data_IF_428069574049
#
_entry.id   IF_428069574049
#
_cell.length_a   1.000
_cell.length_b   1.000
_cell.length_c   1.000
_cell.angle_alpha   90.00
_cell.angle_beta   90.00
_cell.angle_gamma   90.00
#
_symmetry.space_group_name_H-M   'P 1'
#
loop_
_entity.id
_entity.type
_entity.pdbx_description
1 polymer ?
#
# COMPACT_ATOMS: atom_id res chain seq x y z
N UNK A 1 49.78 -34.16 16.89
CA UNK A 1 50.47 -32.35 17.31
C UNK A 1 49.25 -31.60 16.94
N UNK A 2 47.78 -30.79 17.42
CA UNK A 2 47.22 -29.57 16.71
C UNK A 2 48.28 -28.28 16.41
N UNK A 3 47.62 -28.01 15.43
CA UNK A 3 47.12 -26.51 16.07
C UNK A 3 46.30 -25.61 14.45
N UNK A 4 45.69 -25.04 14.78
CA UNK A 4 44.75 -24.31 15.60
C UNK A 4 43.63 -23.70 15.31
N UNK A 5 42.02 -23.85 15.68
CA UNK A 5 40.85 -22.96 14.84
C UNK A 5 41.39 -21.85 15.47
N UNK A 6 40.82 -20.64 14.68
CA UNK A 6 40.95 -19.43 14.96
C UNK A 6 39.18 -18.88 15.27
N UNK A 7 38.81 -19.03 16.09
CA UNK A 7 37.50 -18.32 16.98
C UNK A 7 37.91 -16.91 16.74
N UNK A 8 37.11 -15.84 16.38
CA UNK A 8 36.27 -15.09 16.10
C UNK A 8 35.56 -14.69 16.75
N UNK A 9 35.12 -13.88 18.08
CA UNK A 9 34.38 -13.66 19.13
C UNK A 9 33.48 -12.60 18.42
N UNK A 10 32.18 -12.98 18.40
CA UNK A 10 31.01 -11.68 18.40
C UNK A 10 31.27 -11.09 19.87
N UNK A 11 31.11 -9.51 19.82
CA UNK A 11 30.80 -8.64 20.49
C UNK A 11 29.53 -7.87 19.96
N UNK A 12 28.69 -7.64 21.03
CA UNK A 12 27.48 -6.93 21.16
C UNK A 12 27.20 -5.44 20.85
N UNK A 13 27.04 -4.82 19.88
CA UNK A 13 26.59 -3.57 20.16
C UNK A 13 25.58 -3.22 20.85
N UNK A 14 25.95 -2.63 22.32
CA UNK A 14 25.02 -1.97 22.83
C UNK A 14 25.39 -0.66 23.06
N UNK A 15 24.23 0.01 22.77
CA UNK A 15 24.04 1.68 22.65
C UNK A 15 24.69 2.56 23.74
N UNK A 16 25.59 3.77 22.91
CA UNK A 16 25.75 4.62 23.23
C UNK A 16 25.10 6.28 23.11
N UNK A 17 23.96 6.46 23.86
CA UNK A 17 23.39 8.01 23.81
C UNK A 17 24.92 9.32 23.66
N UNK A 18 24.65 9.88 23.03
CA UNK A 18 24.89 11.37 23.36
C UNK A 18 24.22 12.32 22.36
N UNK A 19 23.17 12.93 22.49
CA UNK A 19 23.05 14.48 22.00
C UNK A 19 21.85 14.61 23.30
N UNK A 20 22.43 15.46 24.16
CA UNK A 20 21.71 16.39 24.88
C UNK A 20 21.98 17.97 24.33
N UNK A 21 20.57 18.11 24.42
CA UNK A 21 20.35 19.98 24.55
C UNK A 21 21.04 20.42 23.89
N UNK A 22 20.01 21.02 22.74
CA UNK A 22 19.35 22.76 22.48
C UNK A 22 18.08 22.27 21.55
N UNK A 23 17.18 22.88 22.58
CA UNK A 23 15.44 22.23 21.84
C UNK A 23 14.53 22.45 22.81
N UNK A 24 14.52 22.91 24.23
CA UNK A 24 13.28 22.87 24.94
C UNK A 24 12.97 24.93 25.16
N UNK A 25 12.12 25.48 24.25
CA UNK A 25 11.31 26.18 24.41
C UNK A 25 10.90 26.40 23.08
N UNK A 26 10.30 25.72 22.55
CA UNK A 26 8.99 26.09 20.98
C UNK A 26 7.68 25.31 21.58
N UNK A 27 7.60 24.77 22.99
CA UNK A 27 5.61 24.20 23.27
C UNK A 27 4.90 25.32 23.50
N UNK A 28 4.23 25.76 22.40
CA UNK A 28 2.73 26.43 22.81
C UNK A 28 2.00 27.36 21.49
N UNK A 29 2.68 27.27 20.36
CA UNK A 29 2.46 28.00 18.96
C UNK A 29 2.69 27.63 17.67
N UNK A 30 1.91 27.24 16.85
CA UNK A 30 2.04 27.63 15.08
C UNK A 30 2.59 26.35 14.61
N UNK A 31 3.21 25.06 14.53
CA UNK A 31 3.75 24.58 13.86
C UNK A 31 2.27 23.85 13.10
N UNK A 32 1.06 23.51 13.39
CA UNK A 32 0.06 23.09 12.54
C UNK A 32 -0.61 24.09 11.70
N UNK A 33 -0.37 25.59 11.49
CA UNK A 33 -0.59 26.47 10.83
C UNK A 33 0.33 26.39 9.81
N UNK A 34 1.16 26.37 9.67
CA UNK A 34 2.54 26.15 8.43
C UNK A 34 1.82 25.03 7.39
N UNK A 35 1.31 23.80 7.93
CA UNK A 35 1.27 23.01 6.51
C UNK A 35 -0.33 22.58 6.59
N UNK A 36 -1.23 23.69 7.66
CA UNK A 36 -2.89 23.19 7.05
C UNK A 36 -3.45 24.85 6.58
N UNK A 37 -2.59 25.02 4.87
CA UNK A 37 -2.97 26.22 4.37
C UNK A 37 -4.06 25.89 3.18
N UNK A 38 -4.62 24.77 3.22
CA UNK A 38 -5.40 24.59 2.26
C UNK A 38 -6.78 24.22 2.76
N UNK A 39 -7.80 24.94 3.07
CA UNK A 39 -9.26 24.52 2.85
C UNK A 39 -9.28 23.31 3.23
N UNK A 40 -10.60 22.71 3.67
CA UNK A 40 -10.87 21.37 3.42
C UNK A 40 -10.89 21.21 2.05
N UNK A 41 -10.98 19.82 1.31
CA UNK A 41 -11.26 19.27 0.32
C UNK A 41 -12.94 19.57 0.21
N UNK A 42 -13.77 20.33 -0.56
CA UNK A 42 -15.00 20.57 -0.78
C UNK A 42 -15.39 19.45 -0.81
N UNK A 43 -16.78 18.98 0.22
CA UNK A 43 -17.88 17.98 0.28
C UNK A 43 -17.36 17.11 -1.36
N UNK A 44 -17.11 16.09 -1.66
CA UNK A 44 -16.33 15.03 -2.67
C UNK A 44 -17.92 14.28 -3.23
N UNK A 45 -18.98 14.52 -2.53
CA UNK A 45 -20.20 13.71 -2.62
C UNK A 45 -20.96 14.10 -3.77
N UNK A 46 -20.30 15.52 -4.41
CA UNK A 46 -21.02 16.62 -5.13
C UNK A 46 -21.21 15.63 -6.90
N UNK A 47 -20.64 14.68 -6.89
CA UNK A 47 -20.54 14.01 -8.17
C UNK A 47 -20.45 12.43 -7.58
N UNK A 48 -21.13 11.90 -6.77
CA UNK A 48 -21.46 10.27 -6.74
C UNK A 48 -22.66 9.95 -6.59
N UNK A 49 -23.42 9.09 -7.16
CA UNK A 49 -24.67 8.54 -6.87
C UNK A 49 -24.61 8.79 -5.36
N UNK A 50 -25.78 9.24 -4.58
CA UNK A 50 -25.99 9.45 -3.01
C UNK A 50 -26.57 7.81 -2.51
N UNK A 51 -26.92 7.25 -3.53
CA UNK A 51 -27.05 6.01 -2.74
C UNK A 51 -25.82 4.80 -3.19
N UNK A 52 -25.01 5.01 -3.85
CA UNK A 52 -23.76 4.17 -4.18
C UNK A 52 -22.69 3.94 -2.68
N UNK A 53 -22.41 2.42 -2.96
CA UNK A 53 -21.22 2.18 -2.11
C UNK A 53 -20.21 2.89 -1.78
N UNK A 54 -19.53 3.42 -2.70
CA UNK A 54 -18.60 4.53 -2.73
C UNK A 54 -18.80 5.94 -1.76
N UNK A 55 -20.56 6.41 -2.29
CA UNK A 55 -20.37 7.71 -1.86
C UNK A 55 -20.84 6.98 -0.05
N UNK A 56 -21.34 5.93 0.20
CA UNK A 56 -21.18 5.83 1.99
C UNK A 56 -19.84 5.97 2.43
N UNK A 57 -19.15 4.62 1.99
CA UNK A 57 -17.74 4.84 2.67
C UNK A 57 -17.19 6.26 2.13
N UNK A 58 -17.25 6.96 1.36
CA UNK A 58 -16.35 8.80 1.27
C UNK A 58 -17.11 9.15 2.89
N UNK A 59 -18.78 8.78 2.86
CA UNK A 59 -19.34 9.96 3.71
C UNK A 59 -19.48 9.39 5.08
N UNK A 60 -18.35 8.34 5.36
CA UNK A 60 -18.21 7.15 6.37
C UNK A 60 -19.51 6.47 7.59
N UNK A 61 -20.58 6.51 6.24
CA UNK A 61 -21.78 5.99 7.16
C UNK A 61 -21.41 4.26 6.71
N UNK A 62 -20.43 3.93 6.19
CA UNK A 62 -20.46 2.24 5.98
C UNK A 62 -18.79 2.71 6.07
N UNK A 63 -18.07 1.85 6.89
CA UNK A 63 -16.36 1.34 6.80
C UNK A 63 -15.87 0.62 5.78
N UNK A 64 -14.79 1.14 5.26
CA UNK A 64 -14.04 0.71 4.51
C UNK A 64 -13.43 -0.76 5.00
N UNK A 65 -14.46 -1.92 3.80
CA UNK A 65 -14.05 -2.96 3.81
C UNK A 65 -13.41 -3.90 2.50
N UNK A 66 -12.38 -3.53 2.08
CA UNK A 66 -11.45 -3.72 0.96
C UNK A 66 -10.22 -5.35 0.51
N UNK A 67 -10.29 -5.51 -0.69
CA UNK A 67 -9.22 -6.27 -0.75
C UNK A 67 -8.16 -5.87 -1.36
N UNK A 68 -7.09 -6.21 -1.33
CA UNK A 68 -5.78 -5.17 -2.76
C UNK A 68 -5.92 -6.53 -3.48
N UNK A 69 -5.86 -5.71 -4.58
CA UNK A 69 -4.92 -6.44 -5.51
C UNK A 69 -3.56 -5.97 -6.35
N UNK A 70 -2.86 -6.66 -6.23
CA UNK A 70 -1.32 -6.81 -7.07
C UNK A 70 -1.96 -7.25 -8.33
N UNK A 71 -1.03 -7.07 -9.60
CA UNK A 71 -0.96 -7.43 -10.59
C UNK A 71 -1.59 -6.83 -11.99
N UNK A 72 -2.24 -5.90 -11.59
CA UNK A 72 -3.04 -4.95 -12.64
C UNK A 72 -2.54 -3.50 -12.72
N UNK A 73 -2.34 -2.57 -11.84
CA UNK A 73 -1.61 -1.14 -12.01
C UNK A 73 -0.01 -1.77 -12.13
N UNK A 74 0.58 -2.87 -11.57
CA UNK A 74 1.94 -3.12 -11.27
C UNK A 74 2.48 -4.52 -11.18
N UNK A 75 2.70 -5.35 -12.24
CA UNK A 75 3.52 -5.88 -11.98
C UNK A 75 4.20 -6.86 -11.01
N UNK A 76 4.10 -7.45 -10.11
CA UNK A 76 4.65 -7.92 -8.71
C UNK A 76 5.08 -9.06 -9.00
N UNK A 77 6.12 -9.73 -9.57
CA UNK A 77 6.67 -11.49 -9.53
C UNK A 77 6.09 -12.28 -8.40
N UNK A 78 6.75 -11.72 -7.48
CA UNK A 78 6.37 -12.48 -6.27
C UNK A 78 5.14 -13.19 -6.04
N UNK A 79 3.93 -11.91 -6.47
CA UNK A 79 3.19 -12.00 -5.74
C UNK A 79 1.70 -12.55 -7.53
N UNK A 80 2.22 -12.15 -8.47
CA UNK A 80 1.40 -12.83 -10.08
C UNK A 80 2.05 -13.61 -10.17
N UNK A 81 1.53 -15.27 -9.92
CA UNK A 81 1.79 -16.15 -10.44
C UNK A 81 0.78 -16.87 -11.88
N UNK A 82 0.78 -16.51 -12.60
CA UNK A 82 -0.03 -17.29 -13.42
C UNK A 82 0.83 -18.90 -14.21
N UNK A 83 0.15 -19.92 -13.85
CA UNK A 83 -0.10 -21.02 -13.98
C UNK A 83 -0.27 -21.58 -15.90
N UNK A 84 -1.38 -20.46 -15.91
CA UNK A 84 -1.22 -20.85 -17.48
C UNK A 84 -0.55 -19.65 -18.42
N UNK A 85 0.45 -19.07 -17.62
CA UNK A 85 1.50 -18.06 -18.51
C UNK A 85 3.01 -18.52 -17.70
N UNK A 86 3.54 -19.09 -18.19
CA UNK A 86 4.90 -19.62 -18.01
C UNK A 86 5.86 -18.59 -17.71
N UNK A 87 6.52 -18.61 -16.38
CA UNK A 87 7.61 -17.65 -16.63
C UNK A 87 8.78 -18.60 -15.90
N UNK A 88 9.68 -18.47 -16.41
CA UNK A 88 10.87 -19.63 -15.71
C UNK A 88 12.05 -18.58 -15.00
N UNK A 89 11.80 -17.40 -15.01
CA UNK A 89 12.50 -16.23 -14.37
C UNK A 89 11.73 -15.44 -12.78
N UNK A 90 12.96 -15.62 -11.83
CA UNK A 90 12.70 -15.45 -10.56
C UNK A 90 13.23 -13.71 -10.68
N UNK A 91 11.55 -13.32 -11.16
CA UNK A 91 12.36 -10.90 -10.98
C UNK A 91 11.98 -10.74 -9.53
N UNK A 92 12.46 -9.98 -8.99
CA UNK A 92 11.97 -8.93 -7.51
C UNK A 92 10.84 -8.21 -8.33
N UNK A 93 10.52 -7.85 -9.55
CA UNK A 93 9.64 -6.42 -9.61
C UNK A 93 9.63 -6.60 -10.95
N UNK A 94 8.57 -5.56 -11.62
CA UNK A 94 8.08 -5.49 -13.64
C UNK A 94 9.87 -5.23 -13.65
N UNK A 95 10.15 -4.19 -13.32
CA UNK A 95 11.31 -3.69 -14.10
C UNK A 95 12.52 -4.45 -13.95
N UNK A 96 12.82 -5.40 -13.17
CA UNK A 96 13.80 -6.09 -13.36
C UNK A 96 13.43 -7.50 -14.11
N UNK A 97 11.93 -8.30 -14.34
CA UNK A 97 11.94 -9.04 -15.37
C UNK A 97 11.84 -8.36 -16.79
N UNK A 98 11.68 -6.98 -16.69
CA UNK A 98 11.12 -6.59 -17.99
C UNK A 98 12.92 -6.54 -18.54
N UNK A 99 13.94 -6.16 -17.91
CA UNK A 99 15.60 -5.61 -18.08
C UNK A 99 16.14 -7.37 -17.98
N UNK A 100 15.50 -8.13 -17.76
CA UNK A 100 16.14 -10.04 -17.96
C UNK A 100 17.03 -10.21 -16.90
N UNK A 101 16.46 -8.83 -15.81
CA UNK A 101 17.73 -9.20 -14.49
C UNK A 101 17.31 -10.34 -13.39
N UNK A 102 18.04 -11.39 -12.84
CA UNK A 102 17.92 -12.22 -11.95
C UNK A 102 18.13 -11.23 -10.56
N UNK A 103 17.00 -11.78 -9.51
CA UNK A 103 16.96 -11.44 -8.51
C UNK A 103 18.00 -11.30 -6.94
N UNK A 104 18.83 -10.39 -6.98
CA UNK A 104 19.17 -10.02 -5.49
C UNK A 104 19.30 -8.48 -5.12
N UNK A 105 18.87 -8.11 -4.12
CA UNK A 105 18.95 -6.84 -2.97
C UNK A 105 20.00 -7.33 -2.41
N UNK A 106 21.25 -7.04 -2.75
CA UNK A 106 22.09 -6.74 -1.45
C UNK A 106 22.64 -5.72 -1.42
N UNK A 107 22.54 -5.37 -0.16
CA UNK A 107 22.79 -3.88 0.60
C UNK A 107 24.53 -3.69 0.09
N UNK A 108 25.12 -4.90 -0.19
CA UNK A 108 26.45 -4.87 -0.51
C UNK A 108 26.60 -4.87 -1.90
N UNK A 109 25.87 -5.29 -2.82
CA UNK A 109 25.89 -5.23 -4.02
C UNK A 109 25.49 -3.76 -4.81
N UNK A 110 26.21 -2.90 -5.19
CA UNK A 110 25.34 -1.99 -5.63
C UNK A 110 25.09 -2.75 -7.15
N UNK A 111 23.85 -2.08 -7.58
CA UNK A 111 22.88 -2.37 -8.81
C UNK A 111 24.13 -1.47 -9.76
N UNK A 112 24.60 -2.20 -10.46
CA UNK A 112 25.62 -1.07 -11.65
C UNK A 112 24.30 -0.65 -11.89
N UNK A 113 24.85 0.80 -12.27
CA UNK A 113 24.55 2.37 -12.73
C UNK A 113 23.62 2.03 -14.03
N UNK A 114 23.13 0.99 -14.53
CA UNK A 114 23.08 0.96 -15.99
C UNK A 114 21.31 1.21 -16.30
N UNK A 115 21.80 2.50 -16.33
CA UNK A 115 20.84 3.76 -16.40
C UNK A 115 20.21 3.62 -18.29
N UNK A 116 20.91 2.37 -18.71
CA UNK A 116 20.02 2.16 -20.23
C UNK A 116 18.69 1.91 -20.06
N UNK A 117 18.27 2.91 -21.29
CA UNK A 117 16.87 3.03 -21.78
C UNK A 117 16.44 1.50 -21.83
N UNK A 118 15.21 0.74 -21.42
CA UNK A 118 14.64 -0.50 -22.03
C UNK A 118 14.57 0.09 -23.59
N UNK A 119 15.58 -1.00 -24.07
CA UNK A 119 15.59 -0.89 -26.01
C UNK A 119 14.46 -0.64 -26.37
N UNK A 120 14.38 0.06 -27.60
CA UNK A 120 12.99 0.05 -28.03
C UNK A 120 13.00 -1.67 -29.13
N UNK A 121 13.50 -1.74 -29.22
CA UNK A 121 14.07 -2.90 -30.10
C UNK A 121 13.53 -4.72 -29.49
N UNK A 122 13.81 -4.94 -28.05
CA UNK A 122 13.51 -6.50 -27.72
C UNK A 122 13.20 -6.09 -26.15
N UNK A 123 11.71 -7.16 -25.87
CA UNK A 123 11.44 -8.00 -26.58
C UNK A 123 10.00 -8.37 -26.41
N UNK A 124 9.22 -8.18 -27.25
CA UNK A 124 8.04 -8.25 -27.57
C UNK A 124 6.87 -9.27 -26.42
N UNK A 125 7.76 -10.37 -25.90
CA UNK A 125 7.33 -11.23 -25.30
C UNK A 125 7.25 -11.07 -24.05
N UNK A 126 7.94 -10.24 -23.03
CA UNK A 126 7.57 -9.88 -21.85
C UNK A 126 6.54 -9.16 -21.48
N UNK A 127 6.70 -7.49 -22.12
CA UNK A 127 5.59 -6.86 -22.31
C UNK A 127 4.19 -7.69 -22.66
N UNK A 128 4.31 -8.55 -23.34
CA UNK A 128 3.05 -9.23 -23.94
C UNK A 128 2.67 -10.33 -22.65
N UNK A 129 4.02 -10.99 -21.72
CA UNK A 129 3.57 -11.53 -20.86
C UNK A 129 2.67 -10.85 -19.63
N UNK A 130 3.43 -9.79 -19.20
CA UNK A 130 2.93 -8.86 -18.66
C UNK A 130 1.31 -8.28 -18.93
N UNK A 131 1.20 -8.08 -19.89
CA UNK A 131 -0.20 -8.13 -20.59
C UNK A 131 -1.45 -9.34 -20.23
N UNK A 132 -0.81 -10.34 -21.05
CA UNK A 132 -1.72 -11.30 -20.39
C UNK A 132 -1.86 -11.89 -19.20
N UNK A 133 -0.83 -11.55 -17.90
CA UNK A 133 -0.91 -11.74 -16.81
C UNK A 133 -2.14 -10.80 -16.09
N UNK A 134 -2.09 -9.38 -16.55
CA UNK A 134 -3.41 -8.21 -16.10
C UNK A 134 -4.79 -9.26 -17.04
N UNK A 135 -4.57 -9.53 -17.96
CA UNK A 135 -5.80 -9.79 -18.94
C UNK A 135 -6.76 -10.91 -17.60
N UNK A 136 -5.85 -11.99 -16.98
CA UNK A 136 -6.61 -13.01 -16.81
C UNK A 136 -6.59 -12.87 -14.54
N UNK A 137 -5.88 -11.80 -14.02
CA UNK A 137 -5.90 -11.42 -12.62
C UNK A 137 -6.73 -11.28 -12.03
N UNK A 138 -7.67 -9.77 -12.80
CA UNK A 138 -8.59 -9.25 -12.61
C UNK A 138 -9.91 -9.41 -13.46
N UNK A 139 -10.44 -10.48 -13.54
CA UNK A 139 -11.99 -10.29 -14.43
C UNK A 139 -13.28 -10.14 -13.75
N UNK A 140 -14.38 -9.74 -14.58
CA UNK A 140 -15.60 -9.51 -14.00
C UNK A 140 -16.14 -10.57 -12.96
N UNK A 141 -16.02 -11.89 -13.05
CA UNK A 141 -16.03 -13.13 -11.97
C UNK A 141 -15.24 -12.39 -10.78
N UNK A 142 -14.22 -12.05 -10.58
CA UNK A 142 -13.28 -11.89 -9.80
C UNK A 142 -13.53 -11.14 -9.11
N UNK A 143 -14.12 -9.50 -9.39
CA UNK A 143 -15.46 -8.65 -9.03
C UNK A 143 -16.93 -8.99 -8.32
N UNK A 144 -17.19 -9.71 -8.91
CA UNK A 144 -18.63 -10.65 -8.68
C UNK A 144 -18.32 -11.26 -7.26
N UNK A 145 -17.54 -12.32 -7.15
CA UNK A 145 -17.01 -12.52 -5.91
C UNK A 145 -16.71 -12.24 -4.44
N UNK A 146 -15.67 -10.92 -5.06
CA UNK A 146 -15.20 -10.46 -4.11
C UNK A 146 -16.74 -9.75 -3.08
N UNK A 147 -17.08 -9.04 -3.98
CA UNK A 147 -18.79 -8.63 -3.70
C UNK A 147 -19.55 -9.70 -2.92
N UNK A 148 -19.71 -10.99 -3.50
CA UNK A 148 -20.36 -12.18 -2.80
C UNK A 148 -19.48 -12.50 -1.40
N UNK A 149 -18.27 -11.95 -1.17
CA UNK A 149 -17.82 -12.54 0.10
C UNK A 149 -17.93 -11.28 0.67
N UNK A 150 -18.42 -10.40 0.63
CA UNK A 150 -18.81 -9.15 1.50
C UNK A 150 -17.85 -7.82 1.39
N UNK A 151 -17.31 -8.03 0.78
CA UNK A 151 -16.16 -6.91 0.39
C UNK A 151 -17.04 -5.37 -0.35
N UNK A 152 -16.86 -4.37 0.22
CA UNK A 152 -17.55 -3.42 -0.17
C UNK A 152 -17.11 -2.43 -1.30
N UNK A 153 -15.41 -2.51 -1.40
CA UNK A 153 -14.23 -2.17 -2.25
C UNK A 153 -12.98 -2.94 -2.53
N UNK A 154 -11.75 -2.63 -3.14
CA UNK A 154 -11.27 -3.23 -3.92
C UNK A 154 -9.91 -2.03 -3.89
N UNK A 155 -8.43 -1.85 -3.45
CA UNK A 155 -7.38 -1.37 -3.88
C UNK A 155 -6.67 -2.07 -4.80
N UNK A 156 -6.12 -1.02 -5.59
CA UNK A 156 -5.55 -1.12 -6.63
C UNK A 156 -4.29 -0.37 -6.73
N UNK A 157 -3.39 -0.73 -6.13
CA UNK A 157 -1.57 -0.13 -6.97
C UNK A 157 -1.28 0.06 -8.09
N UNK A 158 -0.88 1.37 -7.67
CA UNK A 158 -0.55 1.49 -9.81
C UNK A 158 0.91 2.35 -9.32
N UNK A 159 1.49 2.16 -10.70
CA UNK A 159 3.45 3.13 -10.66
C UNK A 159 3.08 4.12 -11.76
N UNK A 160 3.97 5.21 -11.79
CA UNK A 160 3.74 6.49 -12.49
C UNK A 160 3.59 6.40 -14.52
N UNK A 161 3.73 4.86 -14.69
CA UNK A 161 3.37 4.78 -15.79
C UNK A 161 2.27 3.95 -16.37
N UNK A 162 0.82 4.09 -15.26
CA UNK A 162 -0.11 4.03 -15.66
C UNK A 162 -0.33 5.36 -16.86
N UNK A 163 -0.16 6.37 -16.89
CA UNK A 163 -0.08 7.56 -17.80
C UNK A 163 1.02 8.05 -18.56
N UNK A 164 2.21 7.38 -18.06
CA UNK A 164 3.51 7.71 -18.80
C UNK A 164 3.64 6.22 -19.36
N UNK A 165 3.57 6.76 -21.02
CA UNK A 165 3.83 5.72 -22.00
C UNK A 165 5.36 5.74 -22.42
N UNK A 166 6.20 6.94 -21.91
CA UNK A 166 7.27 6.75 -22.59
C UNK A 166 8.60 6.17 -21.47
N UNK A 167 8.07 5.25 -20.37
CA UNK A 167 8.76 4.66 -19.29
C UNK A 167 9.35 3.33 -19.58
N UNK A 168 8.97 2.87 -21.14
CA UNK A 168 9.01 1.66 -21.17
C UNK A 168 8.30 0.30 -20.64
N UNK A 169 7.65 0.62 -19.47
CA UNK A 169 6.81 -0.50 -18.94
C UNK A 169 5.84 -0.84 -20.13
N UNK A 170 4.95 -1.99 -19.47
CA UNK A 170 3.55 -1.98 -20.04
C UNK A 170 2.24 -1.32 -19.86
N UNK A 171 1.95 -0.19 -20.56
CA UNK A 171 0.43 0.17 -19.84
C UNK A 171 -0.84 -0.50 -19.23
N UNK A 172 -0.71 -0.42 -18.32
CA UNK A 172 -1.89 -1.35 -17.33
C UNK A 172 -3.23 -0.63 -17.64
N UNK A 173 -3.28 0.75 -18.08
CA UNK A 173 -4.34 1.73 -18.37
C UNK A 173 -5.54 1.10 -18.77
N UNK A 174 -5.78 0.14 -19.96
CA UNK A 174 -7.23 -0.48 -20.34
C UNK A 174 -7.60 -1.31 -18.96
N UNK A 175 -6.51 -2.10 -18.60
CA UNK A 175 -6.90 -3.01 -17.79
C UNK A 175 -7.76 -2.24 -16.38
N UNK A 176 -7.00 -1.36 -15.61
CA UNK A 176 -7.61 -0.71 -14.53
C UNK A 176 -8.79 0.07 -15.21
N UNK A 177 -9.18 0.42 -16.51
CA UNK A 177 -10.57 0.87 -17.19
C UNK A 177 -11.64 -0.32 -16.76
N UNK A 178 -11.55 -1.44 -16.82
CA UNK A 178 -11.87 -2.75 -16.87
C UNK A 178 -12.59 -3.03 -15.69
N UNK A 179 -11.75 -3.22 -14.40
CA UNK A 179 -11.95 -2.99 -13.17
C UNK A 179 -12.72 -1.68 -12.54
N UNK A 180 -12.66 -0.86 -13.21
CA UNK A 180 -13.43 0.84 -13.10
C UNK A 180 -14.87 0.27 -13.32
N UNK A 181 -14.86 0.00 -14.56
CA UNK A 181 -16.35 -0.35 -15.28
C UNK A 181 -17.54 -1.07 -14.60
N UNK A 182 -16.65 -2.62 -14.07
CA UNK A 182 -17.27 -3.83 -13.65
C UNK A 182 -17.20 -2.99 -11.79
N UNK A 183 -16.51 -2.73 -11.38
CA UNK A 183 -16.63 -1.99 -9.91
C UNK A 183 -17.91 -0.92 -10.10
N UNK A 184 -17.92 -0.35 -11.03
CA UNK A 184 -19.13 0.67 -11.54
C UNK A 184 -20.29 0.06 -11.86
N UNK A 185 -20.40 -1.14 -12.15
CA UNK A 185 -21.77 -2.03 -12.44
C UNK A 185 -22.17 -2.74 -11.49
N UNK A 186 -21.13 -3.60 -10.25
CA UNK A 186 -21.68 -4.01 -9.43
C UNK A 186 -21.32 -3.22 -8.27
N UNK A 187 -21.35 -1.86 -7.84
CA UNK A 187 -21.59 -1.05 -6.89
C UNK A 187 -20.44 -0.96 -5.84
N UNK A 188 -18.94 -1.22 -6.35
CA UNK A 188 -18.25 -1.40 -5.31
C UNK A 188 -17.28 -0.25 -5.50
N UNK A 189 -16.39 0.24 -4.52
CA UNK A 189 -15.40 1.22 -4.66
C UNK A 189 -13.87 0.83 -4.56
N UNK A 190 -13.82 1.88 -5.61
CA UNK A 190 -11.84 1.37 -5.97
C UNK A 190 -11.29 2.42 -5.52
N UNK A 191 -10.14 2.48 -4.62
CA UNK A 191 -8.85 3.17 -4.13
C UNK A 191 -7.82 2.59 -4.54
N UNK A 192 -7.27 3.58 -5.67
CA UNK A 192 -6.39 3.97 -6.39
C UNK A 192 -5.03 4.23 -5.66
N UNK A 193 -3.98 3.25 -5.06
CA UNK A 193 -2.64 3.83 -4.46
C UNK A 193 -1.33 4.49 -5.14
N UNK A 194 -0.86 5.13 -5.03
CA UNK A 194 0.28 5.59 -6.32
C UNK A 194 1.30 5.08 -5.40
N UNK A 195 1.97 3.64 -5.72
CA UNK A 195 2.94 2.88 -5.09
C UNK A 195 4.14 2.75 -5.93
N UNK A 196 4.23 3.29 -7.03
CA UNK A 196 5.62 3.72 -7.45
C UNK A 196 6.12 4.82 -8.15
N UNK A 197 6.48 5.53 -7.60
CA UNK A 197 6.43 6.96 -8.19
C UNK A 197 8.17 7.44 -8.31
N UNK A 198 7.88 8.57 -9.36
CA UNK A 198 8.95 8.52 -9.92
C UNK A 198 10.25 9.23 -8.63
N UNK A 199 11.50 8.04 -8.83
CA UNK A 199 12.50 8.29 -8.26
C UNK A 199 12.44 7.83 -6.89
N UNK A 200 11.07 6.63 -6.73
CA UNK A 200 11.22 6.07 -5.62
C UNK A 200 11.13 6.23 -4.28
N UNK A 201 9.64 6.14 -3.51
CA UNK A 201 9.85 6.63 -2.31
C UNK A 201 9.71 5.50 -1.16
N UNK A 202 10.52 4.66 -1.80
CA UNK A 202 11.17 3.44 -0.85
C UNK A 202 12.01 2.21 -1.50
N UNK A 203 12.67 1.44 -1.46
CA UNK A 203 12.99 -0.01 -1.83
C UNK A 203 12.74 -0.91 -1.98
N UNK A 204 11.28 -1.12 -1.97
CA UNK A 204 10.37 -2.11 -1.78
C UNK A 204 10.23 -2.61 -2.97
N UNK A 205 9.75 -3.79 -3.57
CA UNK A 205 9.63 -4.26 -4.83
C UNK A 205 8.49 -3.92 -5.97
N UNK A 206 7.63 -3.30 -5.26
CA UNK A 206 6.33 -2.40 -5.63
C UNK A 206 6.94 -1.02 -6.43
N UNK A 207 7.77 -0.95 -5.57
CA UNK A 207 8.27 0.81 -5.99
C UNK A 207 9.23 1.12 -7.93
N UNK A 208 9.52 -0.44 -7.80
CA UNK A 208 10.40 -0.92 -9.05
C UNK A 208 11.42 0.33 -9.22
N UNK A 209 11.89 0.23 -8.44
CA UNK A 209 13.33 1.32 -7.97
C UNK A 209 14.47 1.45 -9.09
N UNK A 210 14.45 2.72 -9.83
CA UNK A 210 15.68 2.43 -10.44
C UNK A 210 17.21 2.50 -9.87
N UNK A 211 17.40 3.03 -9.12
CA UNK A 211 18.47 3.28 -7.96
C UNK A 211 18.72 2.87 -6.87
N UNK A 212 19.71 2.72 -6.13
CA UNK A 212 19.97 1.91 -5.06
C UNK A 212 19.93 3.10 -3.81
N UNK A 213 19.10 3.84 -3.84
CA UNK A 213 18.56 4.76 -2.65
C UNK A 213 17.74 5.61 -3.42
N UNK A 214 16.27 5.76 -2.44
CA UNK A 214 15.21 6.72 -2.57
C UNK A 214 15.54 8.12 -2.97
N UNK A 215 15.45 8.41 -3.95
CA UNK A 215 15.42 10.05 -4.52
C UNK A 215 13.89 10.69 -4.80
N UNK A 216 13.07 10.27 -4.09
CA UNK A 216 11.48 10.68 -4.68
C UNK A 216 11.57 11.99 -3.93
N UNK A 217 12.34 12.09 -2.28
CA UNK A 217 12.65 13.62 -2.06
C UNK A 217 12.98 14.63 -2.92
N UNK A 218 13.29 14.54 -4.12
CA UNK A 218 13.84 15.59 -4.88
C UNK A 218 13.04 16.39 -5.29
N UNK A 219 12.65 17.65 -5.82
CA UNK A 219 11.64 18.58 -5.61
C UNK A 219 11.02 18.30 -7.01
N UNK A 220 11.76 18.14 -8.12
CA UNK A 220 11.63 17.21 -9.35
C UNK A 220 10.72 16.05 -9.40
N UNK A 221 11.09 14.94 -8.42
CA UNK A 221 10.39 13.84 -8.67
C UNK A 221 8.95 13.85 -7.88
N UNK A 222 8.87 14.79 -6.61
CA UNK A 222 7.76 15.15 -6.19
C UNK A 222 6.69 15.97 -6.91
N UNK A 223 7.36 16.89 -8.07
CA UNK A 223 6.48 17.58 -9.21
C UNK A 223 5.98 16.68 -9.62
N UNK A 224 6.95 15.86 -10.60
CA UNK A 224 5.99 14.66 -10.99
C UNK A 224 5.22 13.80 -10.71
N UNK A 225 5.35 13.31 -8.59
CA UNK A 225 4.29 12.33 -9.00
C UNK A 225 3.07 13.31 -8.35
N UNK A 226 2.92 14.83 -8.29
CA UNK A 226 1.64 15.54 -8.25
C UNK A 226 1.01 15.39 -9.68
N UNK A 227 2.04 15.76 -10.77
CA UNK A 227 1.44 15.13 -12.25
C UNK A 227 1.03 14.16 -12.40
N UNK A 228 1.61 12.90 -12.10
CA UNK A 228 1.19 11.05 -11.90
C UNK A 228 -0.75 11.53 -11.65
N UNK A 229 -0.41 12.05 -10.16
CA UNK A 229 -1.97 12.25 -9.78
C UNK A 229 -2.87 12.35 -10.06
N UNK A 230 -2.57 13.94 -10.69
CA UNK A 230 -3.83 14.51 -11.38
C UNK A 230 -4.08 14.04 -12.81
N UNK A 231 -3.30 13.72 -13.28
CA UNK A 231 -3.47 12.52 -14.83
C UNK A 231 -4.36 11.40 -14.31
N UNK A 232 -3.89 10.50 -13.57
CA UNK A 232 -5.12 9.77 -13.08
C UNK A 232 -6.39 9.89 -12.53
N UNK A 233 -6.26 10.62 -11.79
CA UNK A 233 -7.49 11.64 -11.25
C UNK A 233 -8.63 11.92 -12.41
N UNK A 234 -7.63 12.41 -13.37
CA UNK A 234 -8.52 13.12 -14.67
C UNK A 234 -9.37 12.01 -15.46
N UNK A 235 -8.60 10.98 -15.27
CA UNK A 235 -8.76 10.53 -16.50
C UNK A 235 -10.01 9.19 -15.67
N UNK A 236 -9.77 8.73 -14.20
CA UNK A 236 -10.83 7.93 -13.61
C UNK A 236 -11.84 8.55 -13.26
N UNK A 237 -11.67 9.90 -12.91
CA UNK A 237 -12.93 10.37 -12.03
C UNK A 237 -14.39 10.33 -13.12
N UNK A 238 -14.27 10.00 -13.82
CA UNK A 238 -15.88 9.46 -14.72
C UNK A 238 -16.12 8.73 -14.46
N UNK A 239 -15.65 7.68 -13.39
CA UNK A 239 -16.02 6.31 -12.74
C UNK A 239 -16.88 6.29 -11.52
N UNK A 240 -18.03 6.31 -11.36
CA UNK A 240 -18.38 5.83 -9.77
C UNK A 240 -17.96 5.48 -9.04
N UNK A 241 -17.27 3.76 -9.38
CA UNK A 241 -16.22 3.12 -8.69
C UNK A 241 -15.46 4.09 -8.02
N UNK A 242 -14.67 5.69 -8.85
CA UNK A 242 -13.40 5.75 -8.25
C UNK A 242 -13.69 6.62 -7.09
N UNK A 243 -13.46 6.16 -5.74
CA UNK A 243 -13.84 6.04 -4.15
C UNK A 243 -12.62 7.19 -3.58
N UNK A 244 -11.27 6.59 -4.16
CA UNK A 244 -10.22 7.09 -3.19
C UNK A 244 -8.84 7.00 -4.22
N UNK A 245 -7.61 7.82 -4.13
CA UNK A 245 -7.09 8.11 -4.39
C UNK A 245 -5.54 8.18 -3.15
N UNK A 246 -4.38 7.57 -3.16
CA UNK A 246 -3.82 7.56 -2.48
C UNK A 246 -2.35 8.27 -2.91
N UNK A 247 -1.83 9.08 -2.06
CA UNK A 247 -0.80 10.02 -2.51
C UNK A 247 0.89 9.62 -2.67
N UNK A 248 0.74 8.91 -1.72
CA UNK A 248 2.01 7.92 -1.56
C UNK A 248 2.47 7.09 -0.86
N UNK A 249 2.18 5.52 -1.25
CA UNK A 249 2.37 4.63 -0.25
C UNK A 249 3.47 4.24 0.79
N UNK A 250 3.63 3.47 1.28
CA UNK A 250 4.92 3.70 2.07
C UNK A 250 6.06 4.22 2.32
N UNK A 251 6.06 5.93 1.88
CA UNK A 251 7.62 6.63 2.28
C UNK A 251 8.07 5.94 3.04
N UNK A 252 9.57 5.73 3.29
CA UNK A 252 10.70 5.12 3.82
C UNK A 252 11.40 6.53 4.30
N UNK A 253 12.17 6.20 5.91
CA UNK A 253 12.44 6.90 6.88
C UNK A 253 14.00 7.86 5.70
N UNK A 254 14.56 7.18 4.53
CA UNK A 254 15.25 6.99 3.47
C UNK A 254 15.53 8.25 3.43
N UNK A 255 15.64 9.15 3.89
CA UNK A 255 15.87 10.91 2.60
C UNK A 255 14.82 11.64 3.02
N UNK A 256 13.22 11.43 3.64
CA UNK A 256 11.98 11.46 3.85
C UNK A 256 11.88 12.02 5.50
N UNK A 257 11.33 13.18 5.57
CA UNK A 257 10.70 13.68 6.73
C UNK A 257 9.62 13.78 6.19
N UNK A 258 8.61 13.99 7.72
CA UNK A 258 7.33 14.56 7.63
C UNK A 258 7.23 15.90 7.32
N UNK A 259 8.04 16.73 7.33
CA UNK A 259 8.12 18.49 6.72
C UNK A 259 8.12 18.12 5.16
N UNK A 260 8.85 17.41 4.71
CA UNK A 260 9.04 17.04 3.34
C UNK A 260 7.55 16.60 2.48
N UNK A 261 7.01 15.33 3.12
CA UNK A 261 6.08 14.69 3.21
C UNK A 261 4.41 15.65 3.68
N UNK A 262 4.50 16.70 4.54
CA UNK A 262 3.32 17.42 4.44
C UNK A 262 2.99 18.70 3.68
N UNK A 263 4.90 18.81 3.04
CA UNK A 263 4.67 20.02 1.72
C UNK A 263 4.18 18.78 0.88
N UNK A 264 4.37 18.01 0.13
CA UNK A 264 4.24 16.97 -0.76
C UNK A 264 2.16 16.98 -0.82
N UNK A 265 1.99 16.37 0.32
CA UNK A 265 0.55 16.53 0.59
C UNK A 265 -0.48 17.27 0.71
N UNK A 266 0.42 18.56 0.96
CA UNK A 266 -1.05 19.96 1.22
C UNK A 266 -0.57 20.15 -0.38
N UNK A 267 0.25 19.90 -1.59
CA UNK A 267 0.47 20.30 -2.76
C UNK A 267 -0.41 19.18 -3.22
N UNK A 268 -0.01 18.07 -3.48
CA UNK A 268 -1.08 16.92 -4.27
C UNK A 268 -2.50 17.17 -3.56
N UNK A 269 -3.02 17.62 -2.68
CA UNK A 269 -4.33 17.92 -2.24
C UNK A 269 -5.05 18.77 -2.56
N UNK A 270 -4.14 20.29 -3.04
CA UNK A 270 -4.51 21.38 -3.69
C UNK A 270 -4.98 21.08 -5.54
N UNK A 271 -4.07 20.08 -5.83
CA UNK A 271 -4.01 19.66 -6.97
C UNK A 271 -5.22 19.21 -7.44
N UNK A 272 -5.65 18.46 -6.17
CA UNK A 272 -7.11 17.11 -5.95
C UNK A 272 -8.39 18.07 -6.14
N UNK A 273 -8.08 19.25 -5.32
CA UNK A 273 -9.00 20.07 -4.84
C UNK A 273 -9.88 20.96 -6.55
N UNK A 274 -8.48 21.63 -7.54
CA UNK A 274 -9.01 22.11 -8.61
C UNK A 274 -9.19 21.39 -9.89
N UNK A 275 -8.75 20.14 -9.72
CA UNK A 275 -9.61 18.23 -10.87
C UNK A 275 -11.37 19.07 -9.88
N UNK A 276 -11.41 19.23 -8.87
CA UNK A 276 -12.81 18.54 -8.11
C UNK A 276 -12.97 17.73 -8.04
N UNK A 277 -11.88 16.73 -7.50
CA UNK A 277 -11.96 15.28 -7.38
C UNK A 277 -12.93 15.07 -5.78
N UNK A 278 -13.74 14.26 -6.45
CA UNK A 278 -14.95 13.98 -5.48
C UNK A 278 -15.03 12.72 -4.30
N UNK A 279 -13.54 12.00 -4.28
CA UNK A 279 -13.54 10.85 -3.53
C UNK A 279 -12.57 11.38 -1.88
N UNK A 280 -12.04 10.04 -1.54
CA UNK A 280 -11.10 10.43 -0.53
C UNK A 280 -9.43 10.38 -0.86
N UNK A 281 -9.10 11.61 0.04
CA UNK A 281 -7.51 11.24 -0.46
C UNK A 281 -6.94 10.44 1.01
N UNK A 282 -6.17 9.55 0.61
CA UNK A 282 -5.33 8.84 1.29
C UNK A 282 -3.73 9.06 1.60
N UNK A 283 -3.40 9.16 2.84
CA UNK A 283 -1.94 9.92 3.10
C UNK A 283 -1.30 8.54 3.62
N UNK A 284 -0.26 8.04 3.97
CA UNK A 284 0.38 7.27 4.66
C UNK A 284 1.59 8.10 5.34
N UNK A 285 1.84 7.63 6.68
CA UNK A 285 3.12 8.28 7.02
C UNK A 285 4.31 7.43 7.24
N UNK A 286 5.28 7.95 7.63
CA UNK A 286 6.62 7.31 7.21
C UNK A 286 6.47 5.79 7.64
N UNK A 287 7.01 4.79 6.83
CA UNK A 287 6.58 3.36 7.06
C UNK A 287 7.25 2.58 8.35
N UNK A 288 8.14 3.32 8.85
CA UNK A 288 9.12 2.92 9.50
C UNK A 288 8.53 3.67 11.36
N UNK A 289 7.60 4.22 11.10
CA UNK A 289 7.34 5.38 11.90
C UNK A 289 5.37 5.12 12.38
N UNK A 290 4.96 4.17 11.75
CA UNK A 290 3.51 3.97 11.44
C UNK A 290 2.73 3.52 12.62
N UNK A 291 3.27 2.94 13.65
CA UNK A 291 2.83 3.03 14.69
C UNK A 291 3.65 3.72 16.00
N UNK A 292 4.51 4.98 15.78
CA UNK A 292 5.25 5.83 16.45
C UNK A 292 3.57 6.57 17.06
N UNK A 293 3.77 6.98 18.40
CA UNK A 293 2.82 7.94 19.06
C UNK A 293 3.20 9.30 19.17
N UNK A 294 4.40 9.99 18.58
CA UNK A 294 4.23 11.12 18.29
C UNK A 294 4.27 11.45 17.02
N UNK A 295 4.47 10.50 15.84
CA UNK A 295 4.62 10.65 14.06
C UNK A 295 2.62 10.54 14.08
N UNK A 296 2.09 9.45 14.65
CA UNK A 296 0.72 9.39 14.45
C UNK A 296 0.29 11.03 14.81
N UNK A 297 0.40 11.19 16.12
CA UNK A 297 -0.46 12.64 16.64
C UNK A 297 0.09 14.32 15.60
N UNK A 298 1.17 13.95 14.67
CA UNK A 298 1.98 14.68 13.88
C UNK A 298 0.44 14.60 12.58
N UNK A 299 0.40 13.62 11.94
CA UNK A 299 -0.50 13.25 10.77
C UNK A 299 -2.13 13.68 11.62
N UNK A 300 -2.52 13.18 12.48
CA UNK A 300 -4.07 13.26 13.20
C UNK A 300 -4.25 14.98 13.30
N UNK A 301 -2.99 15.87 13.69
CA UNK A 301 -3.48 17.10 13.42
C UNK A 301 -3.27 17.53 12.14
N UNK A 302 -2.48 17.28 11.32
CA UNK A 302 -2.77 17.39 9.57
C UNK A 302 -3.83 17.41 9.28
N UNK A 303 -4.64 15.96 9.19
CA UNK A 303 -6.09 15.38 9.20
C UNK A 303 -7.56 16.34 9.74
N UNK A 304 -7.33 16.95 10.75
CA UNK A 304 -8.38 17.19 11.79
C UNK A 304 -9.13 18.01 10.89
N UNK A 305 -8.44 18.91 10.29
CA UNK A 305 -9.72 19.69 9.68
C UNK A 305 -9.90 19.10 7.89
N UNK A 306 -9.97 18.07 7.47
CA UNK A 306 -9.68 17.36 6.67
C UNK A 306 -10.63 16.43 6.57
N UNK A 307 -11.51 16.38 6.70
CA UNK A 307 -12.47 15.00 6.77
C UNK A 307 -12.70 13.94 5.85
N UNK A 308 -12.48 14.25 4.54
CA UNK A 308 -11.88 13.20 3.45
C UNK A 308 -10.83 13.24 2.97
N UNK A 309 -9.72 13.62 4.19
CA UNK A 309 -8.39 12.98 4.27
C UNK A 309 -7.86 11.84 5.17
N UNK A 310 -7.49 10.59 4.58
CA UNK A 310 -7.23 9.82 5.59
C UNK A 310 -6.09 8.94 6.17
N UNK A 311 -5.29 8.96 7.20
CA UNK A 311 -4.54 8.30 7.42
C UNK A 311 -4.83 6.38 6.39
N UNK A 312 -3.69 6.11 6.16
CA UNK A 312 -3.73 5.03 5.69
C UNK A 312 -2.36 3.97 6.27
N UNK A 313 -2.42 2.72 7.46
CA UNK A 313 -1.11 2.52 8.04
C UNK A 313 -0.68 1.11 7.48
N UNK A 314 -0.52 0.65 6.90
CA UNK A 314 0.25 -0.97 6.42
C UNK A 314 0.13 -1.74 8.00
N UNK A 315 -0.11 -3.11 8.00
CA UNK A 315 -0.30 -3.83 9.10
C UNK A 315 0.12 -5.12 8.97
N UNK A 316 1.68 -5.12 7.96
CA UNK A 316 1.58 -6.75 7.82
C UNK A 316 2.70 -6.83 9.06
N UNK A 317 2.26 -8.27 9.78
CA UNK A 317 3.00 -8.62 11.05
C UNK A 317 4.31 -9.75 10.27
N UNK A 318 4.34 -10.29 9.15
CA UNK A 318 5.50 -11.14 8.67
C UNK A 318 6.64 -10.19 8.34
N UNK A 319 6.24 -8.74 8.27
CA UNK A 319 7.60 -8.22 7.65
C UNK A 319 8.12 -7.23 9.23
N UNK A 320 7.65 -7.86 10.53
CA UNK A 320 8.32 -7.10 11.66
C UNK A 320 9.31 -8.32 12.34
N UNK A 321 10.14 -8.26 13.29
CA UNK A 321 10.72 -8.68 13.79
C UNK A 321 10.39 -9.70 15.52
N UNK A 322 9.09 -10.61 14.46
CA UNK A 322 8.17 -11.38 15.24
C UNK A 322 8.41 -12.74 15.10
N UNK A 323 8.96 -13.18 15.62
CA UNK A 323 9.58 -15.02 15.75
C UNK A 323 8.81 -16.04 16.22
N UNK A 324 7.77 -15.32 17.36
CA UNK A 324 7.24 -16.26 18.40
C UNK A 324 5.76 -16.17 17.83
N UNK A 325 5.15 -16.66 18.93
CA UNK A 325 3.44 -16.49 18.86
C UNK A 325 3.20 -15.61 19.86
N UNK A 326 4.02 -15.48 21.02
CA UNK A 326 3.80 -14.35 22.34
C UNK A 326 4.11 -13.09 21.67
N UNK A 327 5.50 -13.22 20.85
CA UNK A 327 5.50 -11.40 20.44
C UNK A 327 4.29 -10.97 19.44
N UNK A 328 4.05 -12.08 18.43
CA UNK A 328 2.79 -11.65 17.26
C UNK A 328 1.76 -11.16 18.41
N UNK A 329 1.51 -12.05 19.57
CA UNK A 329 -0.27 -11.95 21.00
C UNK A 329 0.30 -10.46 20.54
N UNK A 330 1.63 -9.79 21.38
CA UNK A 330 1.67 -8.98 22.56
C UNK A 330 1.79 -7.70 21.40
N UNK A 331 2.15 -7.56 19.79
CA UNK A 331 2.01 -6.79 18.96
C UNK A 331 0.87 -6.36 18.71
N UNK A 332 -0.37 -7.56 17.89
CA UNK A 332 -1.63 -7.19 17.92
C UNK A 332 -2.12 -6.51 19.52
N UNK A 333 -1.89 -6.94 20.24
CA UNK A 333 -2.64 -5.87 21.60
C UNK A 333 -2.32 -4.93 21.46
N UNK A 334 -0.71 -4.53 21.02
CA UNK A 334 -0.18 -3.00 20.99
C UNK A 334 -0.93 -2.10 19.61
N UNK A 335 -1.38 -2.82 18.60
CA UNK A 335 -1.84 -2.24 17.56
C UNK A 335 -3.22 -1.67 17.98
N UNK A 336 -4.04 -3.20 18.51
CA UNK A 336 -5.28 -2.69 19.15
C UNK A 336 -5.50 -1.13 19.94
N UNK A 337 -4.37 -1.33 20.71
CA UNK A 337 -4.52 -0.02 21.77
C UNK A 337 -4.11 1.25 21.13
N UNK A 338 -3.18 1.14 19.85
CA UNK A 338 -2.95 2.18 19.51
C UNK A 338 -4.10 2.80 18.56
N UNK A 339 -5.10 1.81 17.59
CA UNK A 339 -6.19 2.56 17.23
C UNK A 339 -7.30 3.14 17.99
N UNK A 340 -7.38 2.26 19.17
CA UNK A 340 -8.27 2.52 20.52
C UNK A 340 -7.82 3.98 20.93
N UNK A 341 -6.64 4.61 21.25
CA UNK A 341 -5.99 5.57 21.75
C UNK A 341 -6.33 6.87 20.57
N UNK A 342 -6.06 6.44 19.23
CA UNK A 342 -6.26 7.52 18.17
C UNK A 342 -7.46 7.61 17.30
N UNK A 343 -8.54 6.91 17.97
CA UNK A 343 -10.05 6.53 17.51
C UNK A 343 -10.66 7.78 16.68
N UNK A 344 -10.50 8.93 17.56
CA UNK A 344 -10.85 10.19 16.86
C UNK A 344 -10.22 10.58 15.26
N UNK A 345 -8.86 9.90 14.89
CA UNK A 345 -8.22 10.45 14.09
C UNK A 345 -8.68 9.40 12.97
N UNK A 346 -9.12 10.52 10.97
CA UNK A 346 -9.29 9.37 10.46
C UNK A 346 -8.35 8.39 9.51
N UNK A 347 -8.11 6.96 11.03
CA UNK A 347 -7.00 5.65 10.33
C UNK A 347 -7.90 4.92 9.97
N UNK A 348 -6.68 3.91 8.97
CA UNK A 348 -7.71 2.70 8.30
C UNK A 348 -6.12 2.22 8.14
N UNK A 349 -6.74 0.68 8.35
CA UNK A 349 -5.45 -0.09 7.97
C UNK A 349 -5.51 -0.97 6.52
N UNK A 350 -4.13 -0.31 5.82
CA UNK A 350 -4.55 -0.36 4.03
C UNK A 350 -4.18 -1.65 3.54
N UNK A 351 -3.28 -1.90 4.15
CA UNK A 351 -3.05 -3.45 4.21
C UNK A 351 -2.47 -4.78 5.08
N UNK A 352 -3.28 -5.70 5.38
CA UNK A 352 -2.54 -6.49 6.04
C UNK A 352 -2.87 -7.83 5.66
N UNK A 353 -2.66 -9.43 6.27
CA UNK A 353 -2.51 -10.61 5.84
C UNK A 353 -2.76 -11.39 7.44
N UNK A 354 -2.72 -12.70 6.68
CA UNK A 354 -2.73 -13.76 7.89
C UNK A 354 -1.22 -14.58 8.17
N UNK A 355 -0.35 -13.88 6.48
CA UNK A 355 1.22 -14.77 6.79
C UNK A 355 1.93 -14.25 7.67
N UNK A 356 2.63 -15.35 8.40
CA UNK A 356 3.45 -15.16 9.62
C UNK A 356 4.94 -15.35 9.52
N UNK A 357 5.75 -15.35 10.45
CA UNK A 357 7.31 -16.18 9.92
C UNK A 357 7.30 -17.26 10.43
N UNK A 358 6.34 -17.70 12.07
CA UNK A 358 6.56 -18.42 12.62
C UNK A 358 5.49 -20.03 12.14
N UNK A 359 6.07 -20.65 11.78
CA UNK A 359 5.10 -21.85 11.75
C UNK A 359 4.29 -22.36 12.83
N UNK A 360 3.19 -22.16 12.81
CA UNK A 360 2.20 -22.59 13.99
C UNK A 360 0.77 -23.75 13.19
N UNK A 361 0.56 -24.56 14.63
CA UNK A 361 -0.87 -25.20 14.13
C UNK A 361 -1.83 -24.32 13.84
N UNK A 362 -2.86 -25.26 12.85
CA UNK A 362 -4.03 -24.15 12.22
C UNK A 362 -4.40 -23.51 13.53
N UNK A 363 -4.56 -24.09 14.45
CA UNK A 363 -6.04 -23.37 15.44
C UNK A 363 -5.42 -22.21 16.18
N UNK A 364 -4.02 -22.28 16.26
CA UNK A 364 -3.06 -21.06 17.15
C UNK A 364 -3.20 -20.19 15.76
N UNK A 365 -3.30 -20.14 14.03
CA UNK A 365 -3.17 -19.22 12.94
C UNK A 365 -5.07 -18.49 13.31
N UNK A 366 -5.80 -19.59 13.49
CA UNK A 366 -7.33 -19.00 13.28
C UNK A 366 -7.38 -18.02 14.47
N UNK A 367 -6.83 -18.44 15.69
CA UNK A 367 -6.95 -17.55 16.81
C UNK A 367 -6.09 -16.32 16.22
N UNK A 368 -4.88 -16.41 16.32
CA UNK A 368 -4.01 -14.86 15.69
C UNK A 368 -4.82 -14.01 14.63
N UNK A 369 -5.41 -15.03 14.08
CA UNK A 369 -6.02 -14.00 12.75
C UNK A 369 -7.44 -13.52 13.25
N UNK A 370 -8.35 -14.16 14.02
CA UNK A 370 -9.48 -13.28 14.89
C UNK A 370 -8.88 -12.50 15.48
N UNK A 371 -7.91 -12.38 16.26
CA UNK A 371 -7.42 -11.59 17.46
C UNK A 371 -6.88 -10.55 16.08
N UNK A 372 -6.13 -10.38 15.33
CA UNK A 372 -5.44 -9.56 14.40
C UNK A 372 -6.97 -8.64 13.61
N UNK A 373 -8.09 -9.22 13.60
CA UNK A 373 -8.93 -8.76 12.54
C UNK A 373 -9.88 -7.97 13.81
N UNK A 374 -9.87 -8.11 15.17
CA UNK A 374 -10.65 -7.58 16.08
C UNK A 374 -9.74 -6.48 16.53
N UNK A 375 -8.08 -6.95 16.42
CA UNK A 375 -7.79 -4.96 16.54
C UNK A 375 -7.33 -4.48 15.31
N UNK A 376 -7.92 -4.83 14.07
CA UNK A 376 -7.63 -4.11 12.77
C UNK A 376 -9.22 -3.40 13.00
N UNK A 377 -9.77 -3.89 13.85
CA UNK A 377 -11.92 -3.38 13.65
C UNK A 377 -11.77 -1.90 14.43
N UNK A 378 -10.57 -2.06 15.20
CA UNK A 378 -10.35 -0.89 15.68
C UNK A 378 -9.87 0.46 15.32
N UNK A 379 -9.37 0.02 14.14
CA UNK A 379 -9.29 1.42 13.21
C UNK A 379 -10.66 2.52 12.97
N UNK A 380 -10.94 3.53 12.60
CA UNK A 380 -12.04 4.32 12.96
C UNK A 380 -12.59 4.01 11.20
N UNK A 381 -11.70 4.03 10.02
CA UNK A 381 -12.59 3.98 8.95
C UNK A 381 -12.53 2.80 8.27
N UNK A 382 -11.76 1.66 9.01
CA UNK A 382 -11.67 -0.03 8.21
C UNK A 382 -10.71 -0.62 8.12
N UNK A 383 -11.12 -1.53 7.20
CA UNK A 383 -9.29 -2.22 6.48
C UNK A 383 -9.63 -2.79 5.38
N UNK A 384 -8.66 -2.91 4.70
CA UNK A 384 -7.99 -3.92 3.20
C UNK A 384 -7.48 -5.18 3.96
N UNK A 385 -8.19 -6.47 3.81
CA UNK A 385 -6.96 -7.38 3.64
C UNK A 385 -5.97 -7.49 1.80
N UNK A 386 -4.95 -7.59 2.28
CA UNK A 386 -3.82 -8.14 1.65
C UNK A 386 -2.82 -8.64 1.23
N UNK A 387 -2.96 -9.83 0.00
CA UNK A 387 -3.76 -9.68 -1.35
C UNK A 387 -4.71 -10.48 -1.17
N UNK A 388 -5.89 -10.03 -2.25
CA UNK A 388 -6.58 -11.23 -2.38
C UNK A 388 -6.24 -12.39 -2.85
N UNK A 389 -5.39 -12.61 -3.78
CA UNK A 389 -4.78 -13.89 -4.46
C UNK A 389 -3.19 -13.40 -4.81
N UNK A 390 -2.48 -14.89 -4.68
CA UNK A 390 -0.98 -14.37 -4.86
C UNK A 390 -0.81 -15.67 -6.15
N UNK A 391 -1.48 -16.20 -6.65
CA UNK A 391 -1.98 -17.43 -7.64
C UNK A 391 -2.98 -17.56 -8.66
N UNK A 392 -3.17 -17.50 -9.91
CA UNK A 392 -4.12 -18.28 -10.41
C UNK A 392 -4.80 -19.66 -10.61
N UNK A 393 -3.60 -20.46 -9.76
CA UNK A 393 -3.72 -21.32 -9.41
C UNK A 393 -4.41 -22.38 -8.65
N UNK A 394 -5.46 -22.81 -8.08
CA UNK A 394 -5.85 -22.96 -6.66
C UNK A 394 -5.36 -23.65 -5.85
N UNK A 395 -4.30 -24.40 -6.26
CA UNK A 395 -3.32 -25.65 -5.72
C UNK A 395 -2.25 -24.86 -5.12
N UNK A 396 -1.81 -23.68 -5.75
CA UNK A 396 -1.00 -22.96 -5.27
C UNK A 396 -1.63 -22.30 -3.90
N UNK A 397 -0.89 -22.24 -2.85
CA UNK A 397 -1.67 -21.87 -1.54
C UNK A 397 -0.22 -20.89 -0.87
N UNK A 398 -0.57 -19.29 -0.41
CA UNK A 398 0.20 -18.97 0.55
C UNK A 398 -0.55 -18.19 1.29
N UNK A 399 -0.37 -17.94 2.92
CA UNK A 399 -0.87 -17.21 3.80
C UNK A 399 -1.15 -15.52 3.45
N UNK A 400 -0.38 -15.30 2.67
CA UNK A 400 -0.63 -13.48 2.22
C UNK A 400 -2.06 -13.74 1.68
N UNK A 401 -2.27 -14.77 0.76
CA UNK A 401 -3.76 -14.55 -0.27
C UNK A 401 -4.91 -14.95 1.17
N UNK A 402 -5.85 -14.09 0.90
CA UNK A 402 -7.17 -14.25 1.00
C UNK A 402 -7.87 -15.31 1.08
N UNK A 403 -7.86 -16.24 -0.37
CA UNK A 403 -8.81 -17.07 -0.91
C UNK A 403 -8.17 -18.16 -0.59
N UNK A 404 -6.59 -18.67 -0.27
CA UNK A 404 -6.06 -19.15 0.25
C UNK A 404 -6.12 -19.51 1.78
N UNK A 405 -6.12 -18.41 2.67
CA UNK A 405 -6.41 -18.14 3.37
C UNK A 405 -7.78 -18.89 4.08
N UNK A 406 -8.89 -18.39 3.43
CA UNK A 406 -10.39 -19.07 3.40
C UNK A 406 -10.33 -20.39 3.08
N UNK A 407 -9.82 -21.10 1.83
CA UNK A 407 -9.48 -22.57 1.68
C UNK A 407 -9.28 -23.17 2.58
N UNK A 408 -8.11 -22.76 3.23
CA UNK A 408 -7.48 -23.84 4.58
C UNK A 408 -8.07 -23.29 5.41
N UNK A 409 -9.53 -22.74 5.57
CA UNK A 409 -10.06 -22.34 6.88
C UNK A 409 -9.72 -21.52 8.35
N UNK A 410 -8.49 -20.63 7.66
CA UNK A 410 -7.98 -19.81 8.68
C UNK A 410 -9.00 -18.38 8.59
N UNK A 411 -9.72 -18.28 7.84
CA UNK A 411 -10.50 -17.02 8.04
C UNK A 411 -11.44 -17.74 7.59
N UNK A 412 -12.95 -16.77 7.89
CA UNK A 412 -14.37 -16.76 7.29
C UNK A 412 -14.35 -16.94 6.04
N UNK A 413 -15.40 -17.68 5.32
CA UNK A 413 -15.80 -17.15 3.95
C UNK A 413 -16.27 -15.66 4.00
N UNK A 414 -17.15 -15.44 4.73
CA UNK A 414 -18.05 -14.20 5.20
C UNK A 414 -17.01 -12.95 5.37
N UNK A 415 -16.75 -12.08 4.38
CA UNK A 415 -15.75 -11.09 5.02
C UNK A 415 -16.50 -9.74 5.21
N UNK A 416 -17.86 -10.14 5.57
CA UNK A 416 -18.54 -8.96 5.96
C UNK A 416 -18.48 -8.07 7.07
N UNK A 417 -17.78 -6.99 7.62
CA UNK A 417 -17.72 -6.47 8.52
C UNK A 417 -19.10 -6.66 9.58
N UNK A 418 -18.77 -6.84 10.85
CA UNK A 418 -20.32 -6.86 11.74
C UNK A 418 -19.54 -5.48 12.59
N UNK A 419 -20.33 -4.38 12.09
CA UNK A 419 -20.76 -3.26 12.94
C UNK A 419 -20.47 -3.73 14.17
N UNK A 420 -20.02 -3.09 15.12
CA UNK A 420 -20.50 -3.14 16.85
C UNK A 420 -21.03 -1.95 16.98
N UNK A 421 -22.16 -2.16 17.15
CA UNK A 421 -23.42 -0.75 17.25
C UNK A 421 -23.14 0.02 18.81
#
# INVERSE_FOLDING_TARGET
MIPIRRMVLYLPFTIFLFASYIGAELNGAGQNDVYGGSGPLADPAQGQPKDSMAFKIIKGSVPMNAVTFHCVGIFEPSFCKVSSVISDELAVNELAFLRKRPTVYHKEDPITRDKTPIPSSEPTDRRKFITDVRSVWITEETIVAIKKLGFNSMKLSFGYWVVDTKSGFSSPQEFVDNVMKWASLYDLGVFLAFAAAPGCQNLHPITNCESTVPEWQNEFNRKQSIEVIKKVTGVYKKYTSFMAIGLLHEPSTEGINNEILALYYTEAIRALQDLKFGGLVMINPLVEKRFDSADIKFWCGFVAKQPFVWVAISSYLYWDALDTEEQLTKEIFRRASFFRDNKACHIFVDEWSVALKPNLSKDKLQALAANQLSAYSEASKGMIYGPFRTTTDKKDTALFSYESAVAQGILRKNAKMVVRA
#
